data_IF_608562481189
#
_entry.id   IF_608562481189
#
_cell.length_a   1.000
_cell.length_b   1.000
_cell.length_c   1.000
_cell.angle_alpha   90.00
_cell.angle_beta   90.00
_cell.angle_gamma   90.00
#
_symmetry.space_group_name_H-M   'P 1'
#
loop_
_entity.id
_entity.type
_entity.pdbx_description
1 polymer ?
#
# COMPACT_ATOMS: atom_id res chain seq x y z
N UNK A 1 0.49 9.74 8.54
CA UNK A 1 0.23 8.21 7.45
C UNK A 1 0.90 8.69 6.34
N UNK A 2 1.44 7.63 5.66
CA UNK A 2 2.50 7.76 4.60
C UNK A 2 1.42 7.18 3.24
N UNK A 3 1.68 8.20 2.43
CA UNK A 3 1.32 7.95 1.05
C UNK A 3 1.67 7.34 0.04
N UNK A 4 0.88 6.94 -0.93
CA UNK A 4 0.83 5.95 -1.91
C UNK A 4 0.73 6.92 -3.08
N UNK A 5 1.50 6.30 -4.23
CA UNK A 5 1.30 6.64 -5.36
C UNK A 5 0.94 5.72 -6.56
N UNK A 6 -0.18 6.01 -7.03
CA UNK A 6 -1.11 4.95 -8.51
C UNK A 6 0.08 4.83 -9.52
N UNK A 7 0.62 3.66 -9.76
CA UNK A 7 1.05 3.43 -10.28
C UNK A 7 0.48 3.54 -11.89
N UNK A 8 0.84 4.63 -12.97
CA UNK A 8 0.10 4.96 -14.02
C UNK A 8 1.20 4.24 -14.83
N UNK A 9 2.01 3.63 -14.92
CA UNK A 9 2.37 2.60 -15.98
C UNK A 9 2.19 1.23 -15.86
N UNK A 10 1.31 0.67 -15.18
CA UNK A 10 0.70 -0.77 -15.12
C UNK A 10 -0.49 -0.61 -15.35
N UNK A 11 -0.98 -1.50 -16.31
CA UNK A 11 -2.45 -1.70 -17.02
C UNK A 11 -3.44 -2.51 -16.36
N UNK A 12 -4.43 -1.26 -15.80
CA UNK A 12 -4.81 -2.09 -14.31
C UNK A 12 -6.51 -1.63 -14.71
N UNK A 13 -7.53 -2.44 -14.15
CA UNK A 13 -8.96 -1.92 -13.66
C UNK A 13 -9.69 -2.62 -14.65
N UNK A 14 -10.83 -2.72 -14.46
CA UNK A 14 -12.26 -3.75 -15.29
C UNK A 14 -11.52 -4.28 -16.17
N UNK A 15 -11.24 -3.56 -17.38
CA UNK A 15 -11.01 -3.94 -18.84
C UNK A 15 -9.54 -4.36 -18.65
N UNK A 16 -8.20 -4.44 -17.88
CA UNK A 16 -7.72 -5.17 -18.13
C UNK A 16 -7.79 -6.67 -17.12
N UNK A 17 -8.85 -6.40 -16.46
CA UNK A 17 -8.86 -7.18 -15.60
C UNK A 17 -7.79 -7.65 -14.68
N UNK A 18 -6.80 -6.73 -13.92
CA UNK A 18 -5.79 -6.58 -13.10
C UNK A 18 -6.05 -5.81 -12.00
N UNK A 19 -5.73 -6.25 -11.07
CA UNK A 19 -6.09 -4.91 -9.64
C UNK A 19 -5.04 -3.96 -9.57
N UNK A 20 -5.27 -2.86 -9.24
CA UNK A 20 -4.52 -1.42 -9.57
C UNK A 20 -3.27 -1.25 -8.45
N UNK A 21 -2.47 -1.04 -8.77
CA UNK A 21 -0.60 -1.57 -8.20
C UNK A 21 -0.49 0.32 -7.96
N UNK A 22 -0.11 -0.31 -6.76
CA UNK A 22 0.29 1.39 -5.71
C UNK A 22 1.79 1.25 -5.25
N UNK A 23 2.68 2.11 -5.29
CA UNK A 23 3.81 1.93 -4.95
C UNK A 23 4.00 3.15 -3.63
N UNK A 24 5.09 2.96 -2.39
CA UNK A 24 5.09 4.36 -1.62
C UNK A 24 5.40 5.58 -1.83
N UNK A 25 5.56 7.02 -1.90
CA UNK A 25 5.67 8.21 -2.13
C UNK A 25 7.20 8.09 -1.53
N UNK A 26 8.37 8.27 -2.58
CA UNK A 26 9.32 8.66 -2.74
C UNK A 26 9.96 9.35 -0.62
N UNK A 27 10.84 8.45 -0.03
CA UNK A 27 10.98 9.20 0.96
C UNK A 27 11.54 10.32 1.71
N UNK A 28 11.73 11.04 0.45
CA UNK A 28 12.55 11.85 0.90
C UNK A 28 12.24 13.22 0.21
N UNK A 29 10.82 13.02 0.09
CA UNK A 29 9.74 14.36 -0.26
C UNK A 29 8.96 14.76 0.58
N UNK A 30 8.99 15.66 1.16
CA UNK A 30 8.21 16.68 1.99
C UNK A 30 6.75 16.40 2.09
N UNK A 31 6.18 16.05 0.84
CA UNK A 31 4.71 15.52 0.70
C UNK A 31 4.61 14.19 1.14
N UNK A 32 5.41 13.18 1.16
CA UNK A 32 5.71 11.90 1.70
C UNK A 32 4.71 11.36 2.52
N UNK A 33 4.52 12.00 3.71
CA UNK A 33 3.99 11.90 4.98
C UNK A 33 2.34 13.31 5.57
N UNK A 34 1.56 12.43 5.58
CA UNK A 34 0.26 13.90 6.38
C UNK A 34 -0.54 13.03 7.62
N UNK A 35 -1.87 14.56 7.18
CA UNK A 35 -2.81 13.67 8.37
C UNK A 35 -3.55 13.31 7.76
N UNK A 36 -4.63 12.40 7.46
CA UNK A 36 -5.58 11.56 7.22
C UNK A 36 -6.96 12.36 7.97
N UNK A 37 -7.75 12.49 8.02
CA UNK A 37 -9.20 12.83 8.42
C UNK A 37 -9.13 11.23 9.20
N UNK A 38 -9.60 10.41 10.38
CA UNK A 38 -10.20 9.05 10.48
C UNK A 38 -11.40 8.85 10.46
N UNK A 39 -12.43 9.95 9.79
CA UNK A 39 -13.68 9.41 9.12
C UNK A 39 -13.16 8.86 8.12
N UNK A 40 -11.79 9.10 6.78
CA UNK A 40 -11.62 8.85 5.52
C UNK A 40 -10.74 7.73 5.43
N UNK A 41 -10.40 6.75 6.71
CA UNK A 41 -9.65 5.62 6.72
C UNK A 41 -10.40 4.30 6.22
N UNK A 42 -10.05 4.15 4.87
CA UNK A 42 -10.64 2.88 4.65
C UNK A 42 -9.46 1.28 5.15
N UNK A 43 -10.15 0.77 5.89
CA UNK A 43 -8.87 -0.45 6.49
C UNK A 43 -9.22 -1.54 5.68
N UNK A 44 -7.48 -2.36 5.36
CA UNK A 44 -7.24 -3.46 4.91
C UNK A 44 -7.95 -3.67 3.51
N UNK A 45 -6.88 -2.54 2.54
CA UNK A 45 -6.95 -3.14 1.02
C UNK A 45 -5.86 -2.96 0.20
N UNK A 46 -4.37 -2.84 1.46
CA UNK A 46 -3.56 -3.37 0.05
C UNK A 46 -2.70 -4.93 0.86
N UNK A 47 -2.49 -5.65 -0.24
CA UNK A 47 -1.87 -7.00 -0.63
C UNK A 47 -0.71 -7.09 -1.16
N UNK A 48 1.01 -7.37 -0.33
CA UNK A 48 2.25 -7.47 -1.27
C UNK A 48 2.28 -7.78 -2.61
N UNK A 49 2.82 -7.40 -3.30
CA UNK A 49 2.91 -7.79 -4.82
C UNK A 49 4.37 -8.74 -4.74
N UNK A 50 4.21 -10.15 -4.31
CA UNK A 50 4.88 -10.96 -4.10
C UNK A 50 6.01 -11.24 -4.99
N UNK A 51 5.64 -10.86 -6.71
CA UNK A 51 6.69 -11.62 -7.92
C UNK A 51 7.38 -10.72 -8.40
N UNK A 52 7.61 -9.14 -7.37
CA UNK A 52 8.02 -7.68 -7.93
C UNK A 52 9.02 -7.75 -6.36
N UNK A 53 9.06 -8.39 -5.61
CA UNK A 53 10.39 -8.28 -4.37
C UNK A 53 10.17 -7.56 -3.33
N UNK A 54 11.52 -7.41 -2.87
CA UNK A 54 11.34 -6.08 -1.58
C UNK A 54 12.06 -5.05 -1.78
N UNK A 55 12.19 -3.89 -1.42
CA UNK A 55 13.12 -2.77 -1.70
C UNK A 55 13.23 -1.87 -0.62
N UNK A 56 14.45 -1.30 -0.47
CA UNK A 56 15.30 -0.50 0.80
C UNK A 56 14.59 0.72 0.13
N UNK A 57 14.63 1.53 -0.81
CA UNK A 57 14.44 2.37 -1.51
C UNK A 57 13.19 3.25 -1.03
N UNK A 58 12.24 2.92 -0.80
CA UNK A 58 10.90 3.88 -0.68
C UNK A 58 10.47 3.69 0.74
N UNK A 59 10.90 3.12 1.37
CA UNK A 59 11.06 2.94 3.13
C UNK A 59 11.97 2.79 4.08
N UNK A 60 12.81 3.71 3.96
CA UNK A 60 14.17 3.66 4.52
C UNK A 60 13.92 2.81 6.16
N UNK A 61 14.43 1.63 6.69
CA UNK A 61 14.64 1.19 7.87
C UNK A 61 14.75 1.89 9.27
N UNK A 62 15.17 2.88 9.26
CA UNK A 62 14.82 3.72 10.01
C UNK A 62 13.77 5.03 10.20
N UNK A 63 13.06 4.53 9.06
CA UNK A 63 11.80 5.48 9.09
C UNK A 63 10.57 4.82 10.26
N UNK A 64 9.83 5.61 10.81
CA UNK A 64 9.00 5.80 11.99
C UNK A 64 8.14 4.92 11.58
N UNK A 65 7.81 4.97 10.39
CA UNK A 65 6.31 4.41 9.96
C UNK A 65 6.61 2.27 9.72
N UNK A 66 7.62 1.85 9.71
CA UNK A 66 8.48 0.76 9.84
C UNK A 66 8.95 0.00 10.83
N UNK A 67 8.19 0.40 11.47
CA UNK A 67 8.92 -0.66 13.20
C UNK A 67 7.93 -1.70 13.20
N UNK A 68 8.74 -2.64 12.30
CA UNK A 68 8.17 -4.37 12.19
C UNK A 68 9.74 -5.05 12.99
N UNK A 69 9.17 -5.95 13.96
CA UNK A 69 10.67 -6.86 14.34
C UNK A 69 9.98 -7.98 14.08
N UNK A 70 11.04 -9.04 13.00
CA UNK A 70 10.77 -10.34 13.29
C UNK A 70 11.59 -11.09 14.26
N UNK A 71 10.99 -12.40 14.79
CA UNK A 71 11.59 -13.07 15.70
C UNK A 71 11.47 -14.11 14.80
N UNK A 72 13.32 -14.64 14.44
CA UNK A 72 13.66 -15.69 13.80
C UNK A 72 14.88 -15.89 14.43
N UNK A 73 15.35 -17.19 14.46
CA UNK A 73 16.31 -17.74 14.96
C UNK A 73 16.31 -17.75 16.72
N UNK A 74 16.02 -17.64 17.09
CA UNK A 74 15.74 -17.03 18.72
C UNK A 74 15.81 -15.75 19.22
N UNK A 75 16.03 -14.64 17.83
CA UNK A 75 16.32 -13.22 18.18
C UNK A 75 15.57 -12.37 16.84
N UNK A 76 15.23 -11.36 17.37
CA UNK A 76 14.53 -10.10 17.15
C UNK A 76 15.77 -9.46 16.30
N UNK A 77 15.23 -9.12 14.93
CA UNK A 77 15.78 -8.51 13.76
C UNK A 77 14.83 -7.56 13.19
N UNK A 78 15.11 -5.98 13.13
CA UNK A 78 14.16 -5.25 12.37
C UNK A 78 14.18 -5.65 10.90
N UNK A 79 12.98 -5.50 10.35
CA UNK A 79 13.21 -5.29 8.85
C UNK A 79 13.72 -4.50 8.20
N UNK A 80 14.52 -4.42 6.62
CA UNK A 80 15.27 -3.59 6.27
C UNK A 80 15.31 -3.22 4.79
N UNK A 81 14.04 -4.38 4.58
CA UNK A 81 13.21 -3.84 3.60
C UNK A 81 12.00 -4.17 3.17
N UNK A 82 11.05 -3.65 1.97
CA UNK A 82 9.68 -3.68 2.18
C UNK A 82 9.16 -3.90 0.39
N UNK A 83 7.92 -4.64 0.77
CA UNK A 83 7.40 -4.95 -0.69
C UNK A 83 7.61 -3.41 -1.32
N UNK A 84 7.99 -4.17 -2.82
CA UNK A 84 8.27 -2.63 -3.84
C UNK A 84 6.79 -2.11 -4.58
N UNK A 85 5.74 -3.46 -4.83
CA UNK A 85 4.25 -2.59 -4.51
C UNK A 85 3.63 -3.64 -3.85
N UNK A 86 2.13 -3.23 -3.93
CA UNK A 86 1.33 -3.24 -3.40
C UNK A 86 -0.02 -3.46 -4.30
N UNK A 87 -1.04 -4.49 -4.16
CA UNK A 87 -2.08 -4.17 -4.88
C UNK A 87 -3.19 -4.09 -3.82
N UNK A 88 -4.04 -3.06 -5.10
CA UNK A 88 -5.71 -2.51 -4.04
C UNK A 88 -6.34 -3.94 -4.17
N UNK A 89 -6.82 -4.44 -3.20
CA UNK A 89 -7.79 -5.71 -2.40
C UNK A 89 -9.15 -5.05 -2.77
N UNK A 90 -9.78 -4.82 -3.34
CA UNK A 90 -11.08 -4.23 -3.99
C UNK A 90 -11.87 -4.74 -3.62
N UNK A 91 -12.25 -6.22 -3.19
CA UNK A 91 -13.30 -7.07 -2.05
C UNK A 91 -13.11 -7.08 -1.24
N UNK A 92 -12.31 -6.42 -0.46
CA UNK A 92 -12.01 -5.95 1.06
C UNK A 92 -13.47 -5.61 1.87
N UNK A 93 -14.18 -4.65 0.90
CA UNK A 93 -15.21 -3.87 1.45
C UNK A 93 -15.93 -3.82 0.23
N UNK A 94 -17.29 -4.15 0.76
CA UNK A 94 -18.51 -3.69 -0.65
C UNK A 94 -18.07 -2.13 -0.50
N UNK A 95 -17.85 -1.34 -0.19
CA UNK A 95 -18.27 -0.19 -0.15
C UNK A 95 -17.05 0.58 -1.33
N UNK A 96 -15.91 -0.15 -1.08
CA UNK A 96 -14.61 0.13 -2.07
C UNK A 96 -14.71 -0.65 -3.20
N UNK A 97 -15.37 -2.03 -3.20
CA UNK A 97 -15.72 -2.56 -4.48
C UNK A 97 -17.02 -1.36 -5.33
N UNK A 98 -17.75 -0.78 -4.44
CA UNK A 98 -18.59 0.09 -5.20
C UNK A 98 -18.22 1.45 -5.60
N UNK A 99 -17.00 1.89 -5.13
CA UNK A 99 -16.22 3.01 -5.60
C UNK A 99 -15.46 2.67 -6.92
N UNK A 100 -14.77 1.40 -6.96
CA UNK A 100 -14.18 0.75 -8.37
C UNK A 100 -14.92 0.28 -9.29
N UNK A 101 -16.15 0.16 -9.18
CA UNK A 101 -16.91 -0.32 -10.27
C UNK A 101 -17.76 1.15 -10.29
N UNK A 102 -17.82 2.42 -9.94
CA UNK A 102 -18.41 3.57 -10.28
C UNK A 102 -19.86 3.68 -10.02
N UNK A 103 -19.95 2.67 -8.81
CA UNK A 103 -21.53 2.62 -8.37
C UNK A 103 -21.04 3.61 -7.32
N UNK A 104 -22.05 4.48 -6.40
CA UNK A 104 -21.65 5.61 -5.22
C UNK A 104 -22.02 4.91 -4.32
N UNK A 105 -21.01 4.86 -2.92
CA UNK A 105 -21.19 4.17 -1.63
C UNK A 105 -22.86 4.39 -0.98
N UNK A 106 -23.53 3.73 -0.73
CA UNK A 106 -24.95 4.00 -0.53
C UNK A 106 -26.25 3.82 -1.35
N UNK A 107 -26.63 2.59 -1.73
CA UNK A 107 -28.07 2.60 -2.06
C UNK A 107 -28.59 1.77 -0.84
#
# INVERSE_FOLDING_TARGET
>A
VRWYHYDSTYESGWQAKQLHSLHFYPSPSPDASGFIDPAQIICAVHIPCFTHGRTEEYLPAESVGRVYQTFDNGQYSVEESDWKYYYINIFSNWDLFMCFCGGGVGQ
#
